data_IF_180292747327
#
_entry.id   IF_180292747327
#
_cell.length_a   1.000
_cell.length_b   1.000
_cell.length_c   1.000
_cell.angle_alpha   90.00
_cell.angle_beta   90.00
_cell.angle_gamma   90.00
#
_symmetry.space_group_name_H-M   'P 1'
#
loop_
_entity.id
_entity.type
_entity.pdbx_description
1 polymer ?
#
# COMPACT_ATOMS: atom_id res chain seq x y z
N UNK A 1 -0.34 13.26 16.20
CA UNK A 1 -0.94 12.40 16.13
C UNK A 1 -0.89 11.68 17.38
N UNK A 2 -1.19 11.12 18.29
CA UNK A 2 -1.34 10.22 19.62
C UNK A 2 -0.21 8.65 19.00
N UNK A 3 0.59 8.37 18.82
CA UNK A 3 0.58 6.47 18.82
C UNK A 3 1.45 5.45 19.55
N UNK A 4 0.54 4.49 19.98
CA UNK A 4 0.53 3.27 20.92
C UNK A 4 -0.39 1.99 20.68
N UNK A 5 -0.86 1.97 19.65
CA UNK A 5 -2.22 0.87 19.29
C UNK A 5 -1.21 -0.19 18.84
N UNK A 6 -1.58 -0.91 18.11
CA UNK A 6 -1.48 -2.35 17.61
C UNK A 6 -0.33 -3.07 18.41
N UNK A 7 -0.10 -4.30 17.55
CA UNK A 7 1.20 -5.47 17.89
C UNK A 7 2.18 -4.59 18.20
N UNK A 8 3.00 -3.70 17.29
CA UNK A 8 3.73 -3.18 17.71
C UNK A 8 4.19 -1.62 18.34
N UNK A 9 3.04 -1.49 18.69
CA UNK A 9 2.62 -0.43 19.52
C UNK A 9 3.58 1.17 18.89
N UNK A 10 3.41 0.68 17.53
CA UNK A 10 3.30 1.84 16.34
C UNK A 10 2.05 2.77 15.43
N UNK A 11 1.21 2.18 16.28
CA UNK A 11 -0.50 2.75 15.22
C UNK A 11 -0.56 3.53 15.69
N UNK A 12 -1.44 5.17 15.21
CA UNK A 12 -2.31 5.55 15.72
C UNK A 12 -3.54 5.73 16.43
N UNK A 13 -3.47 6.48 17.60
CA UNK A 13 -4.31 6.35 18.75
C UNK A 13 -5.44 6.82 18.13
N UNK A 14 -6.54 6.94 16.77
CA UNK A 14 -7.38 7.54 16.29
C UNK A 14 -7.85 6.73 15.34
N UNK A 15 -9.47 6.38 15.49
CA UNK A 15 -9.67 6.02 14.36
C UNK A 15 -10.44 6.70 13.29
N UNK A 16 -10.36 6.34 12.03
CA UNK A 16 -9.94 7.06 10.79
C UNK A 16 -9.11 7.82 10.67
N UNK A 17 -7.99 7.78 11.34
CA UNK A 17 -7.00 8.77 11.58
C UNK A 17 -6.41 9.48 10.43
N UNK A 18 -6.68 8.56 8.82
CA UNK A 18 -6.16 8.29 7.52
C UNK A 18 -6.98 10.22 6.58
N UNK A 19 -8.24 10.04 7.98
CA UNK A 19 -9.02 11.38 7.66
C UNK A 19 -9.25 12.81 8.10
N UNK A 20 -8.43 12.40 9.27
CA UNK A 20 -8.79 13.43 10.72
C UNK A 20 -7.00 14.59 10.60
N UNK A 21 -7.58 15.60 10.43
CA UNK A 21 -6.70 16.58 10.41
C UNK A 21 -5.36 16.59 11.22
N UNK A 22 -5.32 15.67 12.22
CA UNK A 22 -4.33 15.26 13.59
C UNK A 22 -4.95 16.61 15.17
N UNK A 23 -4.07 16.71 15.59
CA UNK A 23 -4.07 16.82 17.05
C UNK A 23 -3.21 18.04 17.14
N UNK A 24 -3.49 19.10 17.47
CA UNK A 24 -2.45 20.38 18.29
C UNK A 24 -1.98 20.00 19.09
N UNK A 25 -0.73 20.73 19.43
CA UNK A 25 0.30 20.00 20.37
C UNK A 25 -0.06 19.74 21.78
N UNK A 26 -0.99 20.85 21.77
CA UNK A 26 -1.92 20.82 23.53
C UNK A 26 -2.47 19.56 23.63
N UNK A 27 -3.13 18.91 22.60
CA UNK A 27 -4.23 18.23 22.47
C UNK A 27 -3.58 16.71 22.78
N UNK A 28 -2.35 16.87 21.62
CA UNK A 28 -1.53 15.83 22.20
C UNK A 28 -0.68 15.33 23.52
N UNK A 29 -0.33 17.08 24.33
CA UNK A 29 0.06 16.70 25.72
C UNK A 29 -0.74 16.75 26.52
N UNK A 30 -2.51 16.77 26.05
CA UNK A 30 -3.29 16.03 27.09
C UNK A 30 -3.52 14.66 26.76
N UNK A 31 -2.86 14.12 25.68
CA UNK A 31 -3.27 12.87 25.34
C UNK A 31 -3.25 11.40 26.25
N UNK A 32 -3.68 11.03 26.99
CA UNK A 32 -3.01 9.73 28.12
C UNK A 32 -2.76 8.61 27.19
N UNK A 33 -1.63 7.79 27.88
CA UNK A 33 -1.10 7.01 27.70
C UNK A 33 -0.65 6.71 25.97
N UNK A 34 -0.49 7.69 25.13
CA UNK A 34 0.65 8.13 24.19
C UNK A 34 2.09 7.71 24.13
N UNK A 35 2.55 6.87 23.19
CA UNK A 35 3.52 6.35 23.60
C UNK A 35 4.80 7.48 22.43
N UNK A 36 4.53 7.75 21.71
CA UNK A 36 4.99 8.74 20.87
C UNK A 36 4.23 9.39 19.85
N UNK A 37 4.44 10.31 19.25
CA UNK A 37 3.83 11.48 18.53
C UNK A 37 4.15 11.03 16.79
N UNK A 38 3.55 10.45 15.87
CA UNK A 38 3.14 10.13 14.74
C UNK A 38 2.91 11.87 13.51
N UNK A 39 3.34 11.79 12.73
CA UNK A 39 2.92 12.59 11.38
C UNK A 39 2.54 12.29 10.22
N UNK A 40 1.65 12.67 9.76
CA UNK A 40 1.09 12.24 8.61
C UNK A 40 1.69 12.39 7.55
N UNK A 41 1.81 11.65 6.44
CA UNK A 41 2.45 11.82 5.24
C UNK A 41 1.70 12.56 3.61
N UNK A 42 2.10 13.20 2.67
CA UNK A 42 0.68 13.05 1.66
C UNK A 42 0.95 14.59 1.89
N UNK A 43 -0.58 14.71 1.59
CA UNK A 43 -1.44 15.77 1.28
C UNK A 43 -2.22 16.84 2.34
N UNK A 44 -2.77 15.64 3.09
CA UNK A 44 -4.11 16.48 3.30
C UNK A 44 -3.88 17.48 4.59
N UNK A 45 -2.66 17.01 5.63
CA UNK A 45 -2.61 18.03 6.39
C UNK A 45 -1.32 18.95 6.07
N UNK A 46 -1.07 19.65 4.33
CA UNK A 46 -0.41 20.08 4.22
C UNK A 46 0.93 19.16 3.38
N UNK A 47 1.68 19.49 2.20
CA UNK A 47 2.40 17.92 1.96
C UNK A 47 3.65 17.91 2.57
N UNK A 48 3.81 16.45 3.08
CA UNK A 48 4.74 16.06 3.96
C UNK A 48 5.61 14.86 2.98
N UNK A 49 6.67 14.84 2.97
CA UNK A 49 7.62 14.00 2.13
C UNK A 49 8.27 13.79 3.10
N UNK A 50 8.20 11.92 3.80
CA UNK A 50 9.61 11.53 4.47
C UNK A 50 9.86 10.52 3.73
N UNK A 51 11.98 10.63 4.19
CA UNK A 51 12.56 9.19 3.65
C UNK A 51 13.18 8.35 4.86
N UNK A 52 12.85 7.79 5.26
CA UNK A 52 13.37 6.65 6.19
C UNK A 52 14.05 5.75 5.66
N UNK A 53 15.62 6.60 6.56
CA UNK A 53 16.86 5.52 6.49
C UNK A 53 16.89 4.88 7.52
N UNK A 54 16.23 3.16 7.12
CA UNK A 54 16.53 2.29 8.42
C UNK A 54 17.62 1.61 8.31
N UNK A 55 18.85 2.12 8.43
CA UNK A 55 19.91 1.12 8.49
C UNK A 55 21.47 1.69 7.62
N UNK A 56 22.73 0.91 7.89
CA UNK A 56 23.53 1.69 7.08
C UNK A 56 23.78 1.31 5.91
N UNK A 57 23.33 0.65 5.26
CA UNK A 57 23.15 0.49 3.83
C UNK A 57 21.88 0.83 3.03
N UNK A 58 21.59 1.65 3.35
CA UNK A 58 20.16 2.23 3.33
C UNK A 58 20.82 3.85 3.43
N UNK A 59 21.63 3.66 4.31
CA UNK A 59 22.82 5.55 4.28
C UNK A 59 23.76 5.94 3.38
N UNK A 60 24.43 4.82 2.77
CA UNK A 60 25.60 4.19 1.97
C UNK A 60 24.55 4.64 0.66
N UNK A 61 23.07 3.99 0.24
CA UNK A 61 22.37 4.16 -1.14
C UNK A 61 22.00 5.54 -0.79
N UNK A 62 21.93 6.88 -0.02
CA UNK A 62 21.57 8.08 0.05
C UNK A 62 22.86 8.62 -0.32
N UNK A 63 24.31 8.25 -0.03
CA UNK A 63 25.39 9.37 -0.64
C UNK A 63 25.58 8.73 -1.98
N UNK A 64 25.46 7.75 -2.25
CA UNK A 64 24.94 6.85 -3.93
C UNK A 64 24.46 7.88 -4.83
N UNK A 65 23.35 8.23 -4.24
CA UNK A 65 22.15 8.81 -4.84
C UNK A 65 22.15 10.50 -4.59
N UNK A 66 23.07 10.81 -4.03
CA UNK A 66 23.60 12.84 -3.45
C UNK A 66 22.62 13.29 -2.45
N UNK A 67 21.55 12.47 -1.60
CA UNK A 67 20.63 12.80 -0.69
C UNK A 67 21.36 12.11 0.86
N UNK A 68 22.53 12.39 0.66
CA UNK A 68 22.99 12.54 2.18
C UNK A 68 22.42 13.42 3.49
N UNK A 69 21.73 12.68 4.57
CA UNK A 69 21.08 13.42 5.60
C UNK A 69 21.99 14.40 5.88
N UNK A 70 23.35 14.51 6.41
CA UNK A 70 23.73 15.22 6.61
C UNK A 70 24.49 16.20 6.28
N UNK A 71 23.66 16.24 5.16
CA UNK A 71 23.83 18.02 4.11
C UNK A 71 22.34 18.48 4.18
N UNK A 72 21.57 18.26 4.44
CA UNK A 72 20.08 18.12 4.41
C UNK A 72 19.43 19.01 5.56
N UNK A 73 19.44 20.20 5.37
CA UNK A 73 19.23 21.21 6.81
C UNK A 73 17.68 21.36 6.22
N UNK A 74 16.86 20.46 6.83
CA UNK A 74 15.16 20.33 7.14
C UNK A 74 14.96 19.45 8.61
N UNK A 75 13.34 19.26 8.70
CA UNK A 75 13.53 18.34 9.74
C UNK A 75 13.74 16.97 9.74
N UNK A 76 14.52 16.73 10.92
CA UNK A 76 14.88 15.44 10.71
C UNK A 76 14.95 14.19 12.22
N UNK A 77 14.33 13.38 12.00
CA UNK A 77 14.00 12.30 13.33
C UNK A 77 15.23 11.12 13.54
N UNK A 78 15.76 11.21 14.34
CA UNK A 78 17.10 10.76 15.10
C UNK A 78 16.67 9.18 15.85
N UNK A 79 17.11 8.49 16.45
CA UNK A 79 17.23 7.46 17.39
C UNK A 79 17.85 7.39 18.48
N UNK A 80 17.74 7.50 19.51
CA UNK A 80 19.15 7.55 20.70
C UNK A 80 20.07 6.17 20.48
N UNK A 81 18.98 5.14 20.31
CA UNK A 81 19.71 3.73 20.08
C UNK A 81 20.66 3.10 18.95
N UNK A 82 20.27 4.25 17.79
CA UNK A 82 20.63 3.82 16.74
C UNK A 82 21.26 4.94 15.49
N UNK A 83 22.30 5.00 15.07
CA UNK A 83 22.66 6.61 14.86
C UNK A 83 22.67 6.19 13.03
N UNK A 84 21.97 4.84 12.60
CA UNK A 84 22.22 4.69 10.90
C UNK A 84 20.31 4.79 10.82
N UNK A 85 19.65 4.78 11.82
CA UNK A 85 18.29 5.19 11.92
C UNK A 85 17.48 6.15 11.62
N UNK A 86 17.48 7.05 11.05
CA UNK A 86 16.76 8.69 10.84
C UNK A 86 15.77 8.41 9.69
N UNK A 87 14.95 9.47 9.85
CA UNK A 87 14.29 10.43 8.79
C UNK A 87 14.68 11.40 8.59
N UNK A 88 14.21 12.19 7.19
CA UNK A 88 14.13 13.36 6.66
C UNK A 88 13.09 13.58 6.24
N UNK A 89 12.38 14.92 6.53
CA UNK A 89 11.43 15.39 6.12
C UNK A 89 11.47 16.82 5.30
N UNK A 90 10.45 16.76 3.88
CA UNK A 90 10.71 18.22 3.61
C UNK A 90 8.86 18.14 3.12
N UNK A 91 8.96 19.45 2.76
CA UNK A 91 7.57 20.00 2.18
C UNK A 91 7.97 20.32 0.78
N UNK A 92 7.70 19.43 0.10
CA UNK A 92 7.05 19.61 -1.78
C UNK A 92 6.70 20.94 -1.90
N UNK A 93 7.13 21.93 -2.76
CA UNK A 93 6.63 22.94 -3.17
C UNK A 93 6.10 22.90 -4.59
N UNK A 94 5.29 23.55 -4.60
CA UNK A 94 3.69 23.48 -5.71
C UNK A 94 4.56 22.85 -7.07
N UNK A 95 5.44 23.98 -7.40
CA UNK A 95 5.93 23.55 -8.65
C UNK A 95 6.87 21.73 -8.91
N UNK A 96 6.91 21.29 -7.59
CA UNK A 96 7.74 19.93 -7.61
C UNK A 96 6.32 19.10 -7.48
N UNK A 97 5.45 19.40 -6.98
CA UNK A 97 4.40 18.66 -6.72
C UNK A 97 3.87 18.30 -8.54
N UNK A 98 3.38 19.14 -9.24
CA UNK A 98 2.83 19.07 -10.00
C UNK A 98 3.84 18.50 -11.01
N UNK A 99 5.28 17.68 -10.90
CA UNK A 99 6.20 16.98 -11.87
C UNK A 99 5.69 15.55 -11.15
N UNK A 100 5.02 15.13 -9.99
CA UNK A 100 4.47 13.98 -9.64
C UNK A 100 3.15 13.37 -10.90
N UNK A 101 3.51 12.10 -11.07
CA UNK A 101 2.71 11.93 -12.32
C UNK A 101 1.26 11.38 -11.49
N UNK A 102 0.50 12.34 -12.76
CA UNK A 102 -1.03 12.61 -12.17
C UNK A 102 -1.72 12.89 -10.88
N UNK A 103 -0.76 13.59 -10.09
CA UNK A 103 -1.07 14.31 -8.76
C UNK A 103 -0.34 13.37 -7.39
N UNK A 104 -0.35 12.52 -7.73
CA UNK A 104 -0.21 10.73 -6.83
C UNK A 104 0.20 11.01 -5.82
N UNK A 105 -0.41 10.80 -4.59
CA UNK A 105 0.45 10.13 -3.05
C UNK A 105 0.71 8.87 -3.79
N UNK A 106 2.30 8.30 -2.85
CA UNK A 106 3.19 7.19 -2.79
C UNK A 106 3.63 6.66 -2.03
N UNK A 107 3.60 5.72 -2.05
CA UNK A 107 4.78 5.30 -1.08
C UNK A 107 5.77 3.87 -1.21
N UNK A 108 7.02 3.87 -1.28
CA UNK A 108 8.37 2.88 -2.20
C UNK A 108 9.02 2.96 -1.09
N UNK A 109 9.77 1.72 -1.88
CA UNK A 109 10.75 1.42 -0.92
C UNK A 109 11.85 0.82 -2.04
N UNK A 110 13.78 1.31 -1.76
CA UNK A 110 14.52 0.19 -2.19
C UNK A 110 15.08 -0.33 -0.97
N UNK A 111 15.44 -1.78 -1.07
CA UNK A 111 15.82 -2.23 -0.83
C UNK A 111 17.34 -2.95 -1.11
N UNK A 112 17.99 -2.62 0.59
CA UNK A 112 19.36 -2.15 0.28
C UNK A 112 19.78 -4.06 1.30
N UNK A 113 19.48 -4.33 2.05
CA UNK A 113 19.90 -5.43 2.37
C UNK A 113 18.79 -6.20 2.84
N UNK A 114 18.78 -7.63 2.27
CA UNK A 114 17.72 -8.75 2.72
C UNK A 114 17.32 -8.89 4.02
N UNK A 115 16.39 -8.85 4.47
CA UNK A 115 16.28 -10.14 5.85
C UNK A 115 16.65 -11.52 6.14
N UNK A 116 17.81 -11.54 6.94
CA UNK A 116 17.91 -13.07 7.21
C UNK A 116 17.20 -13.45 8.45
N UNK A 117 17.91 -14.97 8.39
CA UNK A 117 17.31 -15.32 9.88
C UNK A 117 18.50 -14.77 11.22
N UNK A 118 19.18 -13.84 11.06
CA UNK A 118 19.61 -13.41 12.06
C UNK A 118 19.74 -11.74 11.88
N UNK A 119 19.75 -10.90 11.18
CA UNK A 119 19.44 -10.07 10.74
C UNK A 119 17.64 -9.17 10.37
N UNK A 120 17.63 -8.03 10.75
CA UNK A 120 16.36 -7.33 10.16
C UNK A 120 17.08 -6.57 8.42
N UNK A 121 15.84 -7.10 7.26
CA UNK A 121 16.65 -6.17 6.69
C UNK A 121 16.46 -5.26 6.34
N UNK A 122 17.20 -4.17 5.82
CA UNK A 122 17.33 -3.08 5.44
C UNK A 122 17.13 -1.82 4.63
N UNK A 123 16.25 -1.06 4.17
CA UNK A 123 15.73 -0.08 2.89
C UNK A 123 15.75 1.15 3.49
N UNK A 124 15.68 2.03 1.81
CA UNK A 124 15.40 3.26 2.00
C UNK A 124 13.90 3.14 1.96
N UNK A 125 12.84 3.82 2.54
CA UNK A 125 11.78 3.70 2.20
C UNK A 125 11.01 5.48 1.94
N UNK A 126 10.35 5.67 1.06
CA UNK A 126 9.37 7.01 0.58
C UNK A 126 8.60 6.88 1.19
N UNK A 127 7.85 7.85 2.14
CA UNK A 127 6.29 7.95 2.06
C UNK A 127 6.13 9.20 2.01
N UNK A 128 4.86 9.43 0.74
CA UNK A 128 4.22 11.04 0.38
C UNK A 128 2.76 10.19 0.15
N UNK A 129 1.99 9.65 1.57
CA UNK A 129 0.84 8.70 1.37
C UNK A 129 -0.34 9.21 2.54
N UNK A 130 -1.19 10.15 2.34
CA UNK A 130 -2.51 10.25 3.58
C UNK A 130 -2.84 9.07 4.38
N UNK A 131 -2.69 7.60 3.75
CA UNK A 131 -2.47 6.41 4.58
C UNK A 131 -1.65 6.60 5.33
N UNK A 132 -0.50 6.73 5.10
CA UNK A 132 0.75 6.78 6.33
C UNK A 132 1.10 8.11 7.03
N UNK A 133 1.68 7.36 8.04
CA UNK A 133 2.43 8.07 9.13
C UNK A 133 3.68 7.74 9.16
N UNK A 134 4.15 8.51 10.06
CA UNK A 134 5.87 8.06 10.08
C UNK A 134 5.78 8.90 11.85
N UNK A 135 6.71 8.33 12.73
CA UNK A 135 6.79 8.30 14.42
C UNK A 135 7.81 9.49 14.34
N UNK A 136 7.62 10.58 15.14
CA UNK A 136 8.41 12.13 15.25
C UNK A 136 8.93 12.46 16.45
N UNK A 137 8.70 12.15 17.31
CA UNK A 137 9.04 11.85 18.78
C UNK A 137 8.46 11.01 19.95
N UNK A 138 9.28 10.75 20.82
CA UNK A 138 8.83 9.85 21.75
C UNK A 138 9.68 8.19 21.40
N UNK A 139 9.01 7.47 22.63
CA UNK A 139 9.50 6.23 22.59
C UNK A 139 9.45 5.39 21.40
N UNK A 140 10.86 4.55 21.14
CA UNK A 140 10.62 3.10 20.23
C UNK A 140 10.37 2.28 21.33
N UNK A 141 9.27 1.15 20.57
CA UNK A 141 8.90 0.56 21.49
C UNK A 141 9.78 -1.14 21.52
N UNK A 142 10.27 -1.50 20.45
CA UNK A 142 11.45 -2.72 20.51
C UNK A 142 12.62 -2.26 20.70
N UNK A 143 13.56 -0.86 21.35
CA UNK A 143 14.47 -0.93 21.55
C UNK A 143 14.39 0.11 23.45
N UNK A 144 13.57 0.38 23.41
CA UNK A 144 13.22 1.18 24.98
C UNK A 144 14.19 2.59 24.65
N UNK A 145 14.61 2.93 23.47
CA UNK A 145 14.89 4.17 23.07
C UNK A 145 14.27 5.31 22.60
N UNK A 146 14.33 6.45 22.23
CA UNK A 146 13.44 7.71 22.29
C UNK A 146 13.69 7.57 20.29
N UNK A 147 12.76 8.12 19.52
CA UNK A 147 12.53 8.98 18.86
C UNK A 147 12.84 10.42 18.96
N UNK A 148 13.64 11.21 18.16
CA UNK A 148 13.69 13.05 19.09
C UNK A 148 13.84 13.56 17.53
N UNK A 149 14.29 14.94 17.41
CA UNK A 149 15.34 15.91 16.53
C UNK A 149 15.99 16.58 17.53
N UNK A 150 17.31 16.70 16.36
CA UNK A 150 17.95 17.42 17.16
C UNK A 150 18.03 19.24 17.01
N UNK A 151 18.52 19.76 18.04
CA UNK A 151 18.38 21.17 18.20
C UNK A 151 18.10 21.90 16.45
N UNK A 152 17.65 22.58 16.36
CA UNK A 152 17.10 23.44 14.71
C UNK A 152 16.80 22.45 13.83
N UNK A 153 16.70 21.29 13.83
CA UNK A 153 16.38 19.85 13.18
C UNK A 153 14.65 19.88 13.29
N UNK A 154 13.33 20.16 13.97
CA UNK A 154 12.18 20.07 14.23
C UNK A 154 11.67 20.58 13.13
N UNK A 155 10.46 20.63 13.16
CA UNK A 155 9.07 20.73 12.31
C UNK A 155 9.43 22.05 12.09
N UNK A 156 10.04 23.32 12.94
CA UNK A 156 10.35 24.71 12.53
C UNK A 156 11.34 24.31 11.08
N UNK A 157 12.00 23.49 10.90
CA UNK A 157 12.97 23.62 10.08
C UNK A 157 12.68 23.27 8.37
N UNK A 158 11.37 22.50 8.21
CA UNK A 158 10.73 22.04 7.48
C UNK A 158 11.07 22.76 6.34
N UNK A 159 11.48 22.39 5.02
CA UNK A 159 12.42 22.98 4.01
C UNK A 159 12.02 22.24 2.57
N UNK A 160 11.40 22.37 1.53
CA UNK A 160 11.82 21.75 0.56
C UNK A 160 12.54 20.73 -0.15
N UNK A 161 12.19 19.52 -0.22
CA UNK A 161 12.83 18.63 -1.08
C UNK A 161 14.66 19.30 -2.00
N UNK A 162 15.72 19.43 -2.03
CA UNK A 162 16.28 19.68 -2.88
C UNK A 162 16.20 18.55 -4.14
N UNK A 163 16.96 19.56 -5.28
CA UNK A 163 17.08 18.69 -6.97
C UNK A 163 17.22 17.29 -6.92
N UNK A 164 18.32 16.71 -5.74
CA UNK A 164 18.86 15.24 -6.02
C UNK A 164 17.66 14.30 -5.12
N UNK A 165 17.15 14.86 -3.82
CA UNK A 165 15.76 14.41 -2.83
C UNK A 165 14.77 14.12 -3.96
N UNK A 166 14.84 15.48 -4.63
CA UNK A 166 13.27 15.75 -5.35
C UNK A 166 13.38 14.30 -6.34
N UNK A 167 14.26 14.33 -7.48
CA UNK A 167 14.49 13.67 -8.15
C UNK A 167 14.26 12.06 -7.76
N UNK A 168 15.19 11.96 -6.65
CA UNK A 168 14.86 10.49 -5.79
C UNK A 168 13.18 9.82 -5.75
N UNK A 169 12.77 10.66 -5.24
CA UNK A 169 11.20 10.89 -4.70
C UNK A 169 10.20 10.58 -6.01
N UNK A 170 10.67 11.64 -7.47
CA UNK A 170 9.91 11.03 -8.59
C UNK A 170 10.26 9.55 -8.99
N UNK A 171 11.54 9.13 -9.00
CA UNK A 171 12.03 7.98 -9.18
C UNK A 171 10.99 7.18 -8.59
N UNK A 172 10.75 6.56 -7.16
CA UNK A 172 9.95 5.97 -6.49
C UNK A 172 8.74 6.01 -6.85
N UNK A 173 8.30 7.25 -7.02
CA UNK A 173 6.65 7.48 -7.73
C UNK A 173 6.45 7.04 -8.79
N UNK A 174 7.58 6.90 -9.59
CA UNK A 174 7.06 6.55 -10.92
C UNK A 174 7.27 4.89 -11.09
N UNK A 175 7.92 4.21 -10.11
CA UNK A 175 8.92 2.34 -9.95
C UNK A 175 6.91 2.63 -9.48
N UNK A 176 6.41 3.06 -8.61
CA UNK A 176 5.03 2.56 -8.23
C UNK A 176 3.96 2.35 -8.78
N UNK A 177 4.23 3.87 -9.64
CA UNK A 177 2.97 3.52 -11.00
C UNK A 177 3.13 2.90 -11.94
N UNK A 178 4.79 2.45 -11.97
CA UNK A 178 4.83 1.29 -13.34
C UNK A 178 4.44 -0.39 -12.22
N UNK A 179 4.43 -0.06 -11.16
CA UNK A 179 4.33 -1.88 -10.64
C UNK A 179 2.57 -1.42 -10.40
N UNK A 180 1.72 -0.48 -10.41
CA UNK A 180 0.12 -0.42 -10.66
C UNK A 180 -0.20 -0.82 -11.72
N UNK A 181 0.83 0.27 -12.74
CA UNK A 181 0.47 -0.24 -14.59
C UNK A 181 0.39 -1.35 -15.10
N UNK A 182 1.49 -1.91 -14.63
CA UNK A 182 2.20 -3.68 -14.97
C UNK A 182 1.41 -4.52 -14.00
N UNK A 183 0.50 -4.15 -13.25
CA UNK A 183 -0.38 -4.83 -12.02
C UNK A 183 0.07 -5.89 -11.85
N UNK A 184 0.39 -6.29 -11.14
CA UNK A 184 1.32 -7.71 -10.28
C UNK A 184 0.90 -8.84 -11.75
N UNK A 185 2.09 -9.41 -12.31
CA UNK A 185 2.28 -10.43 -12.82
C UNK A 185 1.23 -11.61 -11.87
N UNK A 186 0.40 -12.04 -12.06
CA UNK A 186 -0.75 -12.80 -11.60
C UNK A 186 0.31 -13.40 -10.89
N UNK A 187 0.52 -13.75 -9.54
CA UNK A 187 1.26 -15.08 -8.94
C UNK A 187 0.46 -16.49 -9.25
N UNK A 188 1.00 -17.18 -10.52
CA UNK A 188 1.33 -18.17 -10.75
C UNK A 188 0.68 -19.00 -9.10
N UNK A 189 0.81 -18.92 -8.26
CA UNK A 189 0.90 -19.52 -6.84
C UNK A 189 0.25 -19.15 -5.85
N UNK A 190 -1.23 -19.46 -6.34
CA UNK A 190 -2.12 -20.06 -4.91
C UNK A 190 -2.96 -20.79 -5.59
N UNK A 191 -3.54 -22.03 -5.84
CA UNK A 191 -4.11 -22.98 -6.54
C UNK A 191 -4.65 -22.26 -7.51
N UNK A 192 -4.46 -22.86 -8.83
CA UNK A 192 -4.87 -23.28 -9.88
C UNK A 192 -6.06 -22.15 -10.83
N UNK A 193 -6.55 -20.99 -10.17
CA UNK A 193 -7.61 -19.91 -10.88
C UNK A 193 -7.14 -18.80 -10.49
N UNK A 194 -7.59 -18.01 -11.55
CA UNK A 194 -7.21 -16.34 -11.60
C UNK A 194 -8.37 -15.97 -11.36
N UNK A 195 -8.53 -14.19 -10.86
CA UNK A 195 -9.91 -13.32 -10.38
C UNK A 195 -10.23 -13.08 -11.95
N UNK A 196 -11.46 -12.55 -11.84
CA UNK A 196 -12.02 -12.12 -13.27
C UNK A 196 -11.96 -10.80 -13.23
N UNK A 197 -11.41 -9.99 -13.99
CA UNK A 197 -12.05 -8.26 -13.78
C UNK A 197 -13.53 -8.41 -13.97
N UNK A 198 -13.74 -8.80 -15.05
CA UNK A 198 -15.67 -8.67 -15.72
C UNK A 198 -15.69 -10.39 -15.53
N UNK A 199 -16.65 -10.53 -15.02
CA UNK A 199 -17.44 -12.04 -15.00
C UNK A 199 -18.04 -12.45 -16.76
N UNK A 200 -18.24 -12.91 -17.13
CA UNK A 200 -19.03 -13.24 -18.72
C UNK A 200 -20.14 -13.35 -18.00
N UNK A 201 -20.25 -14.38 -17.21
CA UNK A 201 -21.22 -15.28 -16.69
C UNK A 201 -22.91 -13.87 -15.90
N UNK A 202 -22.26 -13.32 -14.99
CA UNK A 202 -22.97 -12.49 -14.25
C UNK A 202 -22.91 -10.96 -14.37
N UNK A 203 -21.64 -10.83 -15.19
CA UNK A 203 -21.14 -9.23 -15.38
C UNK A 203 -21.12 -8.72 -14.26
N UNK A 204 -20.86 -9.17 -13.30
CA UNK A 204 -19.67 -8.54 -11.99
C UNK A 204 -18.47 -7.90 -12.45
N UNK A 205 -18.09 -6.61 -11.91
CA UNK A 205 -17.16 -5.78 -12.30
C UNK A 205 -16.71 -5.42 -10.73
N UNK A 206 -15.45 -4.95 -10.84
CA UNK A 206 -14.76 -4.08 -10.27
C UNK A 206 -14.65 -4.70 -8.51
N UNK A 207 -15.14 -6.12 -8.34
CA UNK A 207 -14.77 -6.52 -7.19
C UNK A 207 -14.22 -7.64 -7.36
N UNK A 208 -13.36 -8.23 -8.27
CA UNK A 208 -12.63 -9.57 -8.45
C UNK A 208 -12.69 -10.80 -7.73
N UNK A 209 -14.38 -11.40 -7.35
CA UNK A 209 -14.16 -12.20 -6.58
C UNK A 209 -15.19 -13.32 -7.68
N UNK A 210 -15.43 -13.42 -8.99
CA UNK A 210 -15.30 -14.66 -9.38
C UNK A 210 -13.83 -14.80 -10.38
N UNK A 211 -13.96 -16.10 -10.54
CA UNK A 211 -12.43 -16.82 -10.78
C UNK A 211 -12.86 -17.17 -12.20
N UNK A 212 -11.57 -17.76 -13.05
CA UNK A 212 -11.85 -18.78 -13.85
C UNK A 212 -10.31 -19.60 -13.72
N UNK A 213 -10.43 -20.92 -13.52
CA UNK A 213 -9.18 -21.83 -13.22
C UNK A 213 -8.18 -22.18 -14.99
N UNK A 214 -6.96 -22.63 -14.58
CA UNK A 214 -6.44 -22.66 -15.72
C UNK A 214 -6.80 -24.00 -16.78
N UNK A 215 -7.77 -24.72 -16.37
CA UNK A 215 -8.67 -25.77 -17.55
C UNK A 215 -9.68 -24.84 -18.61
N UNK A 216 -10.00 -23.13 -17.93
CA UNK A 216 -11.17 -22.09 -18.39
C UNK A 216 -12.14 -22.40 -17.78
N UNK A 217 -12.40 -23.18 -16.88
CA UNK A 217 -13.38 -23.01 -16.20
C UNK A 217 -13.54 -22.32 -15.42
N UNK A 218 -15.05 -21.33 -15.42
CA UNK A 218 -15.58 -19.69 -14.80
C UNK A 218 -15.83 -20.37 -13.62
N UNK A 219 -15.66 -19.90 -12.28
CA UNK A 219 -16.78 -19.86 -10.95
C UNK A 219 -17.09 -18.81 -10.67
N UNK A 220 -18.39 -18.84 -10.98
CA UNK A 220 -19.83 -17.80 -10.72
C UNK A 220 -19.93 -17.50 -9.40
N UNK A 221 -19.27 -16.91 -8.11
CA UNK A 221 -19.77 -16.49 -6.86
C UNK A 221 -20.76 -16.36 -6.59
N UNK A 222 -21.90 -16.48 -5.81
CA UNK A 222 -22.99 -16.13 -5.46
C UNK A 222 -23.25 -14.30 -5.56
N UNK A 223 -24.31 -14.16 -4.98
CA UNK A 223 -24.13 -12.16 -4.51
C UNK A 223 -25.44 -12.06 -4.65
N UNK A 224 -25.46 -10.87 -3.71
CA UNK A 224 -27.01 -10.08 -4.15
C UNK A 224 -27.41 -8.70 -4.93
N UNK A 225 -25.88 -8.63 -5.65
CA UNK A 225 -25.88 -7.70 -6.93
C UNK A 225 -25.92 -8.35 -7.92
N UNK A 226 -24.79 -9.36 -8.08
CA UNK A 226 -24.34 -10.11 -9.02
C UNK A 226 -24.43 -11.48 -8.93
N UNK A 227 -24.88 -12.33 -9.62
CA UNK A 227 -25.03 -13.77 -9.89
C UNK A 227 -25.56 -13.97 -10.76
N UNK A 228 -24.90 -15.76 -11.47
CA UNK A 228 -25.41 -15.75 -12.90
C UNK A 228 -26.88 -16.37 -13.07
N UNK A 229 -27.85 -16.35 -11.62
CA UNK A 229 -29.42 -16.59 -11.59
C UNK A 229 -30.06 -14.91 -11.26
N UNK A 230 -29.28 -13.74 -10.92
CA UNK A 230 -30.40 -13.04 -10.95
C UNK A 230 -30.28 -12.69 -12.57
N UNK A 231 -29.28 -12.56 -13.29
CA UNK A 231 -28.99 -12.11 -14.87
C UNK A 231 -29.79 -12.89 -15.42
N UNK A 232 -29.65 -14.44 -15.43
CA UNK A 232 -30.58 -15.26 -16.45
C UNK A 232 -31.69 -16.67 -15.34
N UNK A 233 -32.19 -15.90 -14.35
CA UNK A 233 -33.00 -16.56 -13.74
C UNK A 233 -32.41 -18.11 -13.29
N UNK A 234 -33.50 -18.76 -12.41
CA UNK A 234 -33.29 -20.31 -12.14
C UNK A 234 -31.81 -21.17 -13.60
N UNK A 235 -31.07 -21.54 -12.71
CA UNK A 235 -30.13 -22.78 -14.18
C UNK A 235 -29.71 -23.68 -13.39
N UNK A 236 -30.05 -24.50 -14.42
CA UNK A 236 -29.65 -26.28 -14.47
C UNK A 236 -28.44 -26.69 -15.04
N UNK A 237 -27.82 -27.17 -14.23
CA UNK A 237 -26.32 -28.07 -15.11
C UNK A 237 -26.69 -28.39 -16.76
N UNK A 238 -25.67 -28.05 -17.46
CA UNK A 238 -26.21 -28.65 -18.92
C UNK A 238 -26.75 -27.18 -19.44
N UNK A 239 -27.30 -26.33 -18.94
CA UNK A 239 -27.71 -24.78 -19.77
C UNK A 239 -26.66 -24.23 -20.16
N UNK A 240 -27.38 -23.54 -21.19
CA UNK A 240 -25.92 -22.69 -21.90
C UNK A 240 -26.31 -21.41 -21.94
N UNK A 241 -25.48 -20.01 -20.87
CA UNK A 241 -25.73 -18.90 -21.24
C UNK A 241 -24.60 -18.19 -21.62
N UNK A 242 -24.60 -17.16 -22.38
CA UNK A 242 -23.57 -16.42 -22.88
C UNK A 242 -22.31 -17.17 -23.25
N UNK A 243 -22.70 -18.05 -24.09
CA UNK A 243 -21.88 -19.28 -24.85
C UNK A 243 -21.16 -20.21 -23.79
N UNK A 244 -21.39 -20.13 -22.44
CA UNK A 244 -20.97 -21.12 -21.25
C UNK A 244 -22.28 -22.28 -21.01
N UNK A 245 -21.84 -23.31 -20.85
CA UNK A 245 -22.62 -24.29 -19.97
C UNK A 245 -22.61 -24.46 -18.33
N UNK A 246 -23.29 -24.46 -17.68
CA UNK A 246 -23.27 -25.29 -16.36
C UNK A 246 -23.07 -26.57 -16.20
N UNK A 247 -21.63 -26.45 -15.68
CA UNK A 247 -21.38 -28.38 -15.56
C UNK A 247 -21.06 -28.46 -13.77
N UNK A 248 -21.30 -27.33 -12.98
CA UNK A 248 -21.03 -28.07 -11.30
C UNK A 248 -21.83 -26.98 -10.71
N UNK A 249 -22.99 -27.38 -9.57
CA UNK A 249 -23.20 -26.02 -8.34
C UNK A 249 -22.25 -26.81 -7.10
N UNK A 250 -21.63 -25.92 -6.49
CA UNK A 250 -21.13 -26.19 -5.33
C UNK A 250 -21.88 -25.31 -4.03
N UNK A 251 -22.16 -25.79 -2.93
CA UNK A 251 -22.64 -24.77 -2.18
C UNK A 251 -21.83 -24.41 -1.34
N UNK A 252 -22.21 -23.52 -0.75
CA UNK A 252 -21.05 -22.41 0.43
C UNK A 252 -22.26 -21.53 1.01
N UNK A 253 -21.71 -21.06 2.58
CA UNK A 253 -22.79 -20.29 3.39
C UNK A 253 -23.57 -18.93 2.83
N UNK A 254 -23.08 -18.58 1.53
CA UNK A 254 -23.93 -17.49 1.22
C UNK A 254 -24.66 -17.92 -0.07
N UNK A 255 -24.90 -19.01 -0.59
CA UNK A 255 -25.38 -19.32 -1.75
C UNK A 255 -24.43 -20.43 -2.37
N UNK A 256 -24.77 -20.71 -3.84
CA UNK A 256 -24.07 -21.65 -4.58
C UNK A 256 -23.07 -21.30 -5.82
N UNK A 257 -21.82 -21.55 -5.21
CA UNK A 257 -20.73 -20.98 -6.48
C UNK A 257 -21.40 -22.43 -7.93
N UNK A 258 -21.69 -21.68 -8.90
CA UNK A 258 -22.22 -22.16 -9.90
C UNK A 258 -20.78 -21.94 -10.89
N UNK A 259 -20.21 -23.80 -11.45
CA UNK A 259 -18.97 -23.52 -12.22
C UNK A 259 -19.49 -23.51 -13.88
N UNK A 260 -19.01 -23.20 -14.28
CA UNK A 260 -19.26 -22.73 -16.19
C UNK A 260 -17.84 -23.45 -16.88
N UNK A 261 -18.48 -24.03 -17.95
CA UNK A 261 -17.14 -24.23 -18.72
C UNK A 261 -17.97 -23.79 -20.47
N UNK A 262 -16.73 -23.57 -21.44
CA UNK A 262 -17.18 -22.76 -22.80
C UNK A 262 -17.80 -23.86 -23.61
N UNK A 263 -18.92 -23.68 -23.87
CA UNK A 263 -19.79 -24.27 -24.36
C UNK A 263 -19.18 -24.36 -25.93
N UNK A 264 -18.70 -25.87 -26.61
CA UNK A 264 -18.53 -26.24 -27.52
C UNK A 264 -19.51 -27.27 -28.01
N UNK A 265 -20.15 -26.73 -29.13
CA UNK A 265 -21.11 -27.26 -30.05
C UNK A 265 -20.46 -28.30 -31.07
N UNK A 266 -20.64 -29.52 -30.37
CA UNK A 266 -20.27 -30.53 -30.81
C UNK A 266 -20.68 -30.50 -32.51
N UNK A 267 -20.11 -30.74 -33.84
CA UNK A 267 -20.09 -30.32 -34.98
C UNK A 267 -21.64 -31.60 -35.58
N UNK A 268 -22.26 -31.01 -35.86
CA UNK A 268 -23.29 -32.44 -36.89
C UNK A 268 -22.16 -32.96 -37.27
N UNK A 269 -21.82 -34.19 -37.69
CA UNK A 269 -21.60 -35.73 -38.36
C UNK A 269 -22.37 -35.55 -39.07
N UNK A 270 -22.47 -34.57 -40.53
CA UNK A 270 -23.11 -34.97 -41.41
C UNK A 270 -23.15 -36.54 -41.49
N UNK A 271 -23.66 -37.06 -42.58
CA UNK A 271 -23.99 -38.80 -42.53
C UNK A 271 -23.14 -39.23 -43.72
#
# INVERSE_FOLDING_TARGET
MPVGWGPDRKGPMLEGWQHHLGYTVAQLQAYRSMRSVGARTGLLTGPLLCFDFDGATSLELGLDHLIDPGWACTWQVHRDTDANRLKVLFRPTMEQLQQLPDGAEFQGKTITAPKTDTSKGEALEVFFDGGRQVIVLGEHPSSGGHYFWPDGMGPEALAAPPAHWWEHALRIAADCQQRLTTGSKPSSRRHGTKRLDLCPICGRHGSLWCEQTQEGLILCMPGSTFSAEQRHGPLSIGQVVDGWALVKRTPIGEGDVLTFKLHRPRGCSNG
#
